data_IF_873409145572
#
_entry.id   IF_873409145572
#
_cell.length_a   1.000
_cell.length_b   1.000
_cell.length_c   1.000
_cell.angle_alpha   90.00
_cell.angle_beta   90.00
_cell.angle_gamma   90.00
#
_symmetry.space_group_name_H-M   'P 1'
#
loop_
_entity.id
_entity.type
_entity.pdbx_description
1 polymer ?
#
# COMPACT_ATOMS: atom_id res chain seq x y z
N UNK A 1 33.57 55.06 -4.54
CA UNK A 1 33.26 54.82 -5.64
C UNK A 1 32.68 53.22 -5.14
N UNK A 2 31.39 53.23 -4.29
CA UNK A 2 30.86 52.05 -3.40
C UNK A 2 30.26 51.40 -4.89
N UNK A 3 30.64 50.46 -5.15
CA UNK A 3 30.33 48.69 -5.88
C UNK A 3 28.86 48.82 -5.17
N UNK A 4 27.86 48.37 -6.13
CA UNK A 4 26.72 47.74 -5.65
C UNK A 4 27.03 46.23 -5.19
N UNK A 5 26.79 45.98 -4.01
CA UNK A 5 27.11 44.76 -4.04
C UNK A 5 26.58 43.51 -4.89
N UNK A 6 26.54 43.05 -5.55
CA UNK A 6 26.04 41.94 -6.18
C UNK A 6 25.27 41.14 -5.25
N UNK A 7 23.99 41.20 -4.89
CA UNK A 7 23.41 40.25 -3.98
C UNK A 7 23.21 38.99 -4.88
N UNK A 8 23.97 37.72 -5.06
CA UNK A 8 23.47 36.36 -5.83
C UNK A 8 22.53 36.20 -4.78
N UNK A 9 21.59 36.75 -5.33
CA UNK A 9 20.04 35.79 -4.70
C UNK A 9 20.23 34.16 -5.85
N UNK A 10 21.60 33.64 -4.77
CA UNK A 10 21.29 32.17 -5.18
C UNK A 10 19.68 31.36 -4.21
N UNK A 11 19.03 31.48 -5.70
CA UNK A 11 17.78 30.86 -4.88
C UNK A 11 17.67 29.47 -4.82
N UNK A 12 18.11 28.78 -3.55
CA UNK A 12 17.79 27.48 -3.23
C UNK A 12 16.45 27.05 -4.20
N UNK A 13 16.59 26.71 -5.14
CA UNK A 13 15.70 25.93 -5.65
C UNK A 13 15.63 24.50 -5.19
N UNK A 14 14.82 24.69 -4.24
CA UNK A 14 14.29 23.06 -3.04
C UNK A 14 13.26 23.00 -4.50
N UNK A 15 14.01 22.20 -5.54
CA UNK A 15 13.06 21.01 -5.54
C UNK A 15 12.65 20.13 -4.80
N UNK A 16 11.53 20.61 -4.57
CA UNK A 16 10.51 19.28 -3.95
C UNK A 16 10.52 18.44 -5.01
N UNK A 17 11.12 17.27 -4.88
CA UNK A 17 11.25 16.48 -5.69
C UNK A 17 9.93 15.59 -4.90
N UNK A 18 8.59 15.97 -5.44
CA UNK A 18 7.89 14.91 -4.63
C UNK A 18 7.93 13.49 -5.29
N UNK A 19 8.68 12.56 -5.24
CA UNK A 19 9.21 11.41 -5.43
C UNK A 19 7.49 10.74 -5.86
N UNK A 20 7.68 10.25 -7.59
CA UNK A 20 6.69 9.78 -7.98
C UNK A 20 6.59 8.93 -6.83
N UNK A 21 5.15 8.73 -6.31
CA UNK A 21 4.30 7.80 -5.57
C UNK A 21 4.05 6.60 -6.35
N UNK A 22 4.33 5.28 -6.29
CA UNK A 22 4.65 3.81 -6.75
C UNK A 22 3.63 2.74 -5.62
N UNK A 23 2.61 2.53 -6.14
CA UNK A 23 1.81 1.19 -4.96
C UNK A 23 1.60 0.49 -5.60
N UNK A 24 1.67 -0.75 -5.60
CA UNK A 24 1.70 -2.58 -6.13
C UNK A 24 0.37 -2.95 -5.48
N UNK A 25 -0.81 -3.07 -5.99
CA UNK A 25 -1.60 -3.57 -5.62
C UNK A 25 -2.11 -5.12 -6.08
N UNK A 26 -1.39 -6.28 -4.35
CA UNK A 26 -1.43 -7.56 -5.47
C UNK A 26 -1.71 -8.18 -4.01
N UNK A 27 -1.36 -9.56 -4.69
CA UNK A 27 -1.87 -10.61 -3.30
C UNK A 27 -0.57 -11.51 -2.99
N UNK A 28 -0.45 -12.34 -2.58
CA UNK A 28 0.42 -13.49 -2.38
C UNK A 28 0.86 -14.22 -3.12
N UNK A 29 -0.49 -14.67 -4.12
CA UNK A 29 -0.49 -15.36 -4.95
C UNK A 29 0.54 -14.74 -6.57
N UNK A 30 0.64 -13.68 -6.16
CA UNK A 30 1.47 -12.75 -7.51
C UNK A 30 2.40 -11.52 -6.64
N UNK A 31 3.43 -12.45 -6.30
CA UNK A 31 4.40 -11.51 -5.54
C UNK A 31 4.94 -10.63 -6.33
N UNK A 32 5.42 -9.41 -5.83
CA UNK A 32 5.69 -7.99 -6.89
C UNK A 32 7.38 -8.63 -7.21
N UNK A 33 7.75 -8.03 -8.13
CA UNK A 33 9.18 -8.29 -9.01
C UNK A 33 9.56 -7.14 -9.27
N UNK A 34 10.84 -6.79 -9.07
CA UNK A 34 11.79 -5.75 -9.75
C UNK A 34 11.21 -4.44 -8.87
N UNK A 35 10.88 -4.56 -7.56
CA UNK A 35 10.93 -3.23 -7.19
C UNK A 35 11.54 -2.41 -7.13
N UNK A 36 11.07 -1.00 -7.56
CA UNK A 36 12.01 -0.12 -7.43
C UNK A 36 12.27 0.49 -6.06
N UNK A 37 13.02 1.53 -5.60
CA UNK A 37 13.01 1.79 -4.26
C UNK A 37 11.99 3.00 -4.20
N UNK A 38 11.50 3.05 -2.81
CA UNK A 38 10.75 3.75 -2.52
C UNK A 38 8.97 3.23 -2.55
N UNK A 39 8.90 1.91 -3.22
CA UNK A 39 7.71 1.46 -3.40
C UNK A 39 6.83 1.12 -2.38
N UNK A 40 5.33 1.00 -2.67
CA UNK A 40 4.66 0.45 -1.56
C UNK A 40 3.91 -0.55 -2.54
N UNK A 41 3.75 -1.66 -1.09
CA UNK A 41 3.36 -3.13 -1.45
C UNK A 41 1.95 -2.71 -0.46
N UNK A 42 0.92 -2.91 -1.74
CA UNK A 42 -0.43 -3.61 -0.86
C UNK A 42 -1.02 -4.36 -1.12
N UNK A 43 -0.53 -5.73 0.27
CA UNK A 43 -1.80 -6.86 0.31
C UNK A 43 -2.67 -7.14 0.53
N UNK A 44 -4.09 -7.04 -1.21
CA UNK A 44 -5.40 -7.09 -1.24
C UNK A 44 -5.41 -8.19 -0.07
N UNK A 45 -4.89 -9.13 0.20
CA UNK A 45 -5.44 -10.42 1.19
C UNK A 45 -5.23 -9.82 2.07
N UNK A 46 -4.36 -8.80 2.87
CA UNK A 46 -4.14 -8.78 4.04
C UNK A 46 -4.95 -8.39 5.34
N UNK A 47 -6.15 -8.06 4.85
CA UNK A 47 -7.06 -8.20 5.77
C UNK A 47 -7.34 -9.78 6.58
N UNK A 48 -8.43 -10.14 5.21
CA UNK A 48 -8.16 -11.70 5.84
C UNK A 48 -7.13 -12.45 6.04
N UNK A 49 -6.06 -12.27 6.13
CA UNK A 49 -4.84 -12.74 6.38
C UNK A 49 -4.46 -12.86 8.07
N UNK A 50 -5.41 -11.70 8.23
CA UNK A 50 -4.96 -11.15 9.55
C UNK A 50 -6.31 -11.48 10.29
N UNK A 51 -7.34 -11.69 9.93
CA UNK A 51 -8.44 -12.22 10.48
C UNK A 51 -8.40 -13.74 10.77
N UNK A 52 -7.74 -14.86 10.07
CA UNK A 52 -7.36 -15.60 9.94
C UNK A 52 -6.82 -16.01 11.04
N UNK A 53 -5.37 -15.30 10.86
CA UNK A 53 -4.75 -15.91 11.88
C UNK A 53 -4.73 -15.13 12.99
N UNK A 54 -5.71 -14.11 13.75
CA UNK A 54 -6.49 -13.73 14.50
C UNK A 54 -7.43 -15.02 15.18
N UNK A 55 -8.00 -15.52 14.47
CA UNK A 55 -9.15 -16.13 14.65
C UNK A 55 -8.38 -17.77 14.76
N UNK A 56 -7.67 -18.06 14.07
CA UNK A 56 -7.02 -19.72 13.91
C UNK A 56 -7.13 -20.21 15.62
N UNK A 57 -7.64 -21.58 14.76
CA UNK A 57 -7.51 -22.70 15.89
C UNK A 57 -8.65 -22.80 17.21
N UNK A 58 -9.75 -21.86 16.66
CA UNK A 58 -11.19 -21.84 17.33
C UNK A 58 -11.24 -23.37 17.30
N UNK A 59 -12.12 -23.87 18.53
CA UNK A 59 -12.44 -24.99 18.57
C UNK A 59 -14.09 -25.26 17.76
N UNK A 60 -14.15 -26.76 17.34
CA UNK A 60 -15.12 -27.14 16.68
C UNK A 60 -16.62 -26.96 16.96
N UNK A 61 -16.34 -27.22 18.84
CA UNK A 61 -17.60 -26.78 19.78
C UNK A 61 -18.02 -24.96 19.59
N UNK A 62 -19.07 -24.89 19.37
CA UNK A 62 -19.79 -23.95 18.56
C UNK A 62 -19.71 -23.10 20.07
N UNK A 63 -19.98 -23.23 21.25
CA UNK A 63 -19.87 -22.99 22.32
C UNK A 63 -18.23 -22.69 22.88
N UNK A 64 -17.69 -23.51 22.93
CA UNK A 64 -16.31 -23.11 23.09
C UNK A 64 -15.21 -22.52 21.91
N UNK A 65 -15.72 -22.39 20.92
CA UNK A 65 -15.57 -21.24 20.02
C UNK A 65 -15.84 -19.83 20.01
N UNK A 66 -17.39 -19.82 20.29
CA UNK A 66 -17.97 -18.67 21.19
C UNK A 66 -16.94 -17.72 22.10
N UNK A 67 -16.64 -18.34 23.32
CA UNK A 67 -15.96 -18.40 24.52
C UNK A 67 -14.53 -17.73 24.04
N UNK A 68 -13.85 -18.65 22.89
CA UNK A 68 -12.60 -18.29 22.83
C UNK A 68 -12.50 -16.91 22.26
N UNK A 69 -13.36 -16.79 21.21
CA UNK A 69 -13.50 -15.76 20.49
C UNK A 69 -13.73 -14.42 21.20
N UNK A 70 -14.67 -14.30 21.97
CA UNK A 70 -14.49 -13.36 22.70
C UNK A 70 -13.56 -13.22 23.75
N UNK A 71 -12.99 -14.24 24.34
CA UNK A 71 -11.79 -13.82 24.95
C UNK A 71 -10.80 -12.85 24.30
N UNK A 72 -10.47 -13.76 22.75
CA UNK A 72 -9.91 -12.89 22.37
C UNK A 72 -10.12 -10.92 21.78
N UNK A 73 -11.28 -10.86 21.78
CA UNK A 73 -11.86 -9.87 21.40
C UNK A 73 -11.57 -8.60 22.69
N UNK A 74 -11.37 -9.10 24.05
CA UNK A 74 -11.30 -8.46 25.39
C UNK A 74 -10.14 -8.35 25.36
N UNK A 75 -8.81 -8.74 24.84
CA UNK A 75 -7.35 -9.17 24.88
C UNK A 75 -6.90 -7.90 24.61
N UNK A 76 -5.83 -7.23 25.76
CA UNK A 76 -5.01 -6.13 25.16
C UNK A 76 -4.53 -6.15 23.32
N UNK A 77 -4.06 -7.53 22.99
CA UNK A 77 -3.47 -7.89 21.75
C UNK A 77 -4.77 -7.11 21.01
N UNK A 78 -5.76 -7.23 21.17
CA UNK A 78 -6.80 -6.82 20.07
C UNK A 78 -6.75 -5.51 19.62
N UNK A 79 -6.28 -4.94 20.22
CA UNK A 79 -6.57 -3.29 19.84
C UNK A 79 -6.05 -3.29 18.75
N UNK A 80 -4.12 -3.80 18.68
CA UNK A 80 -3.63 -4.07 18.23
C UNK A 80 -3.86 -4.29 16.65
N UNK A 81 -4.22 -5.62 16.82
CA UNK A 81 -4.59 -6.62 15.91
C UNK A 81 -5.91 -5.64 14.97
N UNK A 82 -6.43 -5.25 15.57
CA UNK A 82 -7.72 -4.23 14.85
C UNK A 82 -7.37 -3.35 14.06
N UNK A 83 -6.65 -2.48 14.72
CA UNK A 83 -5.65 -1.17 14.10
C UNK A 83 -5.18 -2.19 12.86
N UNK A 84 -4.05 -2.87 12.74
CA UNK A 84 -3.72 -3.78 11.43
C UNK A 84 -4.92 -4.32 10.41
N UNK A 85 -6.01 -4.49 11.07
CA UNK A 85 -6.91 -4.93 10.16
C UNK A 85 -7.62 -3.44 9.50
N UNK A 86 -8.18 -2.49 10.32
CA UNK A 86 -8.59 -1.24 9.74
C UNK A 86 -7.30 -0.39 8.42
N UNK A 87 -6.20 -0.67 9.20
CA UNK A 87 -4.97 -0.07 8.16
C UNK A 87 -4.93 -0.77 6.94
N UNK A 88 -5.38 -2.60 7.09
CA UNK A 88 -5.33 -3.11 5.50
C UNK A 88 -6.59 -2.82 5.27
N UNK A 89 -7.48 -2.41 5.50
CA UNK A 89 -8.99 -2.22 4.60
C UNK A 89 -8.76 -1.21 4.23
N UNK A 90 -8.35 0.08 4.98
CA UNK A 90 -8.19 1.68 4.53
C UNK A 90 -7.27 1.58 3.18
N UNK A 91 -6.20 1.06 2.84
CA UNK A 91 -5.50 0.37 1.91
C UNK A 91 -6.30 -0.06 0.58
N UNK A 92 -7.01 -1.27 0.97
CA UNK A 92 -8.10 -1.96 -0.08
C UNK A 92 -9.03 -0.96 -0.72
N UNK A 93 -9.47 -0.10 0.66
CA UNK A 93 -10.60 1.02 -0.27
C UNK A 93 -10.12 1.96 -0.79
N UNK A 94 -8.89 2.46 -0.83
CA UNK A 94 -8.19 3.18 -1.46
C UNK A 94 -7.97 2.98 -2.66
N UNK A 95 -7.19 1.60 -3.08
CA UNK A 95 -7.28 1.25 -4.38
C UNK A 95 -8.38 1.06 -4.83
N UNK A 96 -9.60 0.49 -4.32
CA UNK A 96 -11.04 0.89 -5.15
C UNK A 96 -11.33 2.00 -5.77
N UNK A 97 -11.02 3.06 -4.57
CA UNK A 97 -11.01 4.72 -5.33
C UNK A 97 -9.95 4.99 -6.34
N UNK A 98 -9.31 4.97 -6.35
CA UNK A 98 -8.04 4.64 -7.69
C UNK A 98 -8.83 3.98 -8.93
N UNK A 99 -9.78 2.57 -8.72
CA UNK A 99 -10.10 2.72 -9.97
C UNK A 99 -9.42 0.82 -10.27
N UNK A 100 -9.03 0.66 -9.23
CA UNK A 100 -8.24 -1.14 -8.75
C UNK A 100 -9.15 -2.01 -8.99
N UNK A 101 -9.49 -2.29 -9.97
CA UNK A 101 -11.20 -3.50 -9.59
C UNK A 101 -10.01 -4.86 -10.36
N UNK A 102 -9.22 -4.75 -10.83
CA UNK A 102 -8.56 -6.00 -11.62
C UNK A 102 -7.02 -6.31 -10.99
N UNK A 103 -6.22 -7.01 -10.22
CA UNK A 103 -4.83 -7.32 -9.60
C UNK A 103 -3.90 -8.57 -10.35
N UNK A 104 -3.19 -8.44 -10.23
CA UNK A 104 -2.35 -7.30 -9.96
C UNK A 104 -1.75 -6.33 -10.66
N UNK A 105 -1.88 -4.97 -9.72
CA UNK A 105 -1.79 -3.84 -10.65
C UNK A 105 -0.88 -2.55 -9.97
N UNK A 106 -0.48 -1.92 -10.59
CA UNK A 106 0.47 -1.14 -10.00
C UNK A 106 0.17 0.21 -10.36
N UNK A 107 0.25 1.32 -9.53
CA UNK A 107 -0.71 2.45 -9.00
C UNK A 107 0.74 3.49 -9.22
N UNK A 108 0.66 4.61 -10.32
CA UNK A 108 1.82 5.70 -10.17
C UNK A 108 1.09 7.04 -9.85
N UNK A 109 1.82 7.67 -9.09
CA UNK A 109 1.44 8.95 -8.86
C UNK A 109 -0.30 9.17 -7.97
N UNK A 110 -1.27 8.36 -7.81
CA UNK A 110 -2.20 7.61 -7.22
C UNK A 110 -3.32 8.04 -8.39
N UNK A 111 -2.86 8.17 -9.92
CA UNK A 111 -3.42 8.13 -11.15
C UNK A 111 -3.30 7.41 -11.90
N UNK A 112 -2.01 6.81 -12.70
CA UNK A 112 -2.08 5.88 -13.90
C UNK A 112 -1.82 4.76 -13.08
N UNK A 113 -3.06 3.63 -13.44
CA UNK A 113 -3.13 2.16 -13.56
C UNK A 113 -2.64 1.23 -14.12
N UNK A 114 -1.48 0.18 -14.26
CA UNK A 114 -1.06 -0.52 -15.30
C UNK A 114 -1.72 -1.73 -14.30
N UNK A 115 -2.62 -2.31 -15.14
CA UNK A 115 -3.44 -3.43 -14.81
C UNK A 115 -2.43 -4.70 -14.97
N UNK A 116 -2.65 -6.31 -14.47
CA UNK A 116 -1.90 -7.48 -14.91
C UNK A 116 -0.35 -7.64 -14.87
N UNK A 117 0.06 -7.17 -13.96
CA UNK A 117 1.40 -7.23 -13.47
C UNK A 117 1.36 -6.49 -12.37
N UNK A 118 2.73 -7.38 -11.77
CA UNK A 118 3.41 -6.90 -10.22
C UNK A 118 4.67 -6.91 -10.23
N UNK A 119 5.13 -6.90 -11.95
CA UNK A 119 6.35 -6.67 -12.34
C UNK A 119 6.31 -4.85 -12.41
N UNK A 120 7.02 -4.60 -11.69
CA UNK A 120 7.34 -2.47 -11.85
C UNK A 120 8.02 -2.76 -12.96
N UNK A 121 9.08 -3.16 -13.29
CA UNK A 121 9.80 -2.71 -14.28
C UNK A 121 8.99 -3.08 -15.67
N UNK A 122 8.02 -4.20 -15.43
CA UNK A 122 7.49 -4.03 -17.23
C UNK A 122 5.83 -2.84 -16.87
N UNK A 123 5.66 -2.94 -15.73
CA UNK A 123 4.67 -1.89 -15.20
C UNK A 123 5.48 -0.42 -15.41
N UNK A 124 6.71 0.22 -15.66
CA UNK A 124 7.05 1.49 -15.91
C UNK A 124 7.42 1.58 -17.20
N UNK A 125 7.30 0.21 -18.18
CA UNK A 125 8.26 0.21 -19.44
C UNK A 125 6.50 0.32 -20.19
N UNK A 126 5.02 -0.06 -19.46
CA UNK A 126 4.08 0.19 -20.29
C UNK A 126 3.29 1.56 -19.97
N UNK A 127 3.60 1.90 -18.96
CA UNK A 127 3.39 3.28 -18.47
C UNK A 127 3.87 4.62 -19.08
N UNK A 128 5.23 4.14 -19.85
CA UNK A 128 5.92 5.09 -20.94
C UNK A 128 5.18 5.45 -21.84
N UNK A 129 5.32 4.88 -22.65
CA UNK A 129 4.54 5.09 -24.09
C UNK A 129 3.47 6.02 -24.03
N UNK A 130 2.58 6.53 -22.96
CA UNK A 130 1.27 6.79 -22.62
C UNK A 130 1.44 8.19 -21.81
N UNK A 131 2.83 8.29 -22.09
CA UNK A 131 2.59 9.60 -21.16
C UNK A 131 3.03 10.63 -21.89
N UNK A 132 2.16 12.08 -22.31
CA UNK A 132 2.16 13.00 -23.37
C UNK A 132 3.44 13.70 -23.19
#
# INVERSE_FOLDING_TARGET
>A
MKKPGLLLLMGWMVSLSTGAKTVIYTDRQHPPVNLASGSHIVWLDAPEQFQQQYFAQLSADPRQAMKQAQTRLQSPQWHEQEQQIINAWQHVIRGRALGVQKYPAVVFDDRDVVYGTADMAKATALREPHQP
#
